data_IF_907569763896
#
_entry.id   IF_907569763896
#
_cell.length_a   1.000
_cell.length_b   1.000
_cell.length_c   1.000
_cell.angle_alpha   90.00
_cell.angle_beta   90.00
_cell.angle_gamma   90.00
#
_symmetry.space_group_name_H-M   'P 1'
#
loop_
_entity.id
_entity.type
_entity.pdbx_description
1 polymer ?
#
# COMPACT_ATOMS: atom_id res chain seq x y z
N UNK A 1 9.22 12.92 15.06
CA UNK A 1 9.18 12.42 14.70
C UNK A 1 8.12 11.10 13.83
N UNK A 2 7.13 10.29 13.91
CA UNK A 2 6.88 9.81 13.41
C UNK A 2 5.75 9.96 12.53
N UNK A 3 5.45 11.57 13.00
CA UNK A 3 4.37 11.90 12.29
C UNK A 3 5.03 11.97 10.83
N UNK A 4 6.10 11.86 10.55
CA UNK A 4 6.76 12.14 9.13
C UNK A 4 6.79 10.74 8.40
N UNK A 5 6.89 9.86 9.37
CA UNK A 5 6.92 8.68 9.05
C UNK A 5 5.54 8.11 8.55
N UNK A 6 4.72 8.35 9.70
CA UNK A 6 2.86 8.07 8.75
C UNK A 6 2.60 8.87 7.70
N UNK A 7 2.77 9.89 7.36
CA UNK A 7 2.94 10.62 6.32
C UNK A 7 2.90 10.33 5.14
N UNK A 8 4.18 10.14 4.68
CA UNK A 8 4.72 9.26 4.03
C UNK A 8 4.48 7.58 3.86
N UNK A 9 5.21 7.54 4.59
CA UNK A 9 4.64 5.57 4.39
C UNK A 9 3.44 4.83 5.08
N UNK A 10 3.12 5.49 5.70
CA UNK A 10 1.37 5.37 5.86
C UNK A 10 0.25 5.65 5.03
N UNK A 11 0.92 6.32 4.27
CA UNK A 11 -0.13 6.88 3.04
C UNK A 11 0.24 5.45 2.07
N UNK A 12 1.18 5.49 1.68
CA UNK A 12 1.81 4.87 0.47
C UNK A 12 1.64 3.11 0.93
N UNK A 13 1.70 2.85 2.02
CA UNK A 13 0.87 1.63 2.64
C UNK A 13 -0.64 1.49 2.72
N UNK A 14 -1.31 2.39 2.86
CA UNK A 14 -2.72 2.18 2.68
C UNK A 14 -2.86 2.27 1.67
N UNK A 15 -2.21 2.98 0.46
CA UNK A 15 -2.78 2.87 -0.99
C UNK A 15 -1.97 1.50 -1.95
N UNK A 16 -1.24 1.08 -1.52
CA UNK A 16 -0.95 -0.62 -1.62
C UNK A 16 -1.67 -1.46 -0.83
N UNK A 17 -2.69 -1.71 -0.04
CA UNK A 17 -3.50 -2.25 0.57
C UNK A 17 -4.60 -1.66 0.10
N UNK A 18 -4.97 -0.63 -0.14
CA UNK A 18 -6.10 -0.53 -0.92
C UNK A 18 -6.54 -1.09 -2.44
N UNK A 19 -5.09 -1.19 -3.31
CA UNK A 19 -5.06 -1.58 -4.72
C UNK A 19 -4.88 -2.77 -4.81
N UNK A 20 -4.75 -3.26 -3.77
CA UNK A 20 -4.39 -4.82 -3.72
C UNK A 20 -5.56 -5.39 -2.91
N UNK A 21 -6.60 -4.63 -2.61
CA UNK A 21 -7.49 -5.23 -2.57
C UNK A 21 -8.94 -5.09 -3.59
N UNK A 22 -8.14 -4.69 -4.60
CA UNK A 22 -9.03 -4.55 -6.10
C UNK A 22 -8.56 -5.87 -6.82
N UNK A 23 -7.14 -5.91 -7.22
CA UNK A 23 -6.51 -7.43 -7.71
C UNK A 23 -5.15 -7.21 -7.49
N UNK A 24 -4.62 -8.09 -7.56
CA UNK A 24 -3.49 -8.30 -7.49
C UNK A 24 -2.13 -7.91 -8.23
N UNK A 25 -0.93 -7.11 -8.18
CA UNK A 25 -1.03 -6.02 -9.16
C UNK A 25 0.72 -6.60 -8.95
N UNK A 26 1.66 -6.39 -9.98
CA UNK A 26 2.91 -6.01 -10.31
C UNK A 26 3.20 -5.06 -9.72
N UNK A 27 4.50 -4.84 -8.96
CA UNK A 27 4.91 -3.76 -8.06
C UNK A 27 4.87 -2.37 -9.29
N UNK A 28 5.56 -2.41 -10.77
CA UNK A 28 5.17 -1.51 -11.60
C UNK A 28 3.87 -1.44 -11.91
N UNK A 29 2.96 -1.74 -11.70
CA UNK A 29 1.44 -1.67 -11.89
C UNK A 29 1.01 -0.76 -10.48
N UNK A 30 1.88 -1.22 -9.36
CA UNK A 30 1.42 -0.52 -8.37
C UNK A 30 1.62 0.95 -8.36
N UNK A 31 3.51 1.39 -8.67
CA UNK A 31 3.30 2.62 -8.91
C UNK A 31 2.80 3.65 -9.90
N UNK A 32 2.17 2.54 -10.97
CA UNK A 32 1.47 3.20 -12.53
C UNK A 32 0.28 3.88 -11.38
N UNK A 33 -0.78 3.12 -11.10
CA UNK A 33 -1.72 3.26 -10.30
C UNK A 33 -1.62 4.60 -9.30
N UNK A 34 -0.79 4.31 -8.38
CA UNK A 34 -0.46 5.56 -7.30
C UNK A 34 -0.30 6.69 -8.40
N UNK A 35 0.36 6.30 -9.09
CA UNK A 35 1.32 8.09 -9.46
C UNK A 35 -0.20 8.50 -10.43
N UNK A 36 -1.28 7.98 -10.72
CA UNK A 36 -2.30 8.61 -11.36
C UNK A 36 -2.89 9.22 -10.60
N UNK A 37 -2.97 8.18 -9.03
CA UNK A 37 -4.01 9.28 -7.80
C UNK A 37 -3.39 10.35 -7.18
N UNK A 38 -2.05 10.33 -7.17
CA UNK A 38 -1.07 11.29 -6.61
C UNK A 38 -0.81 12.24 -7.30
N UNK A 39 -0.72 11.93 -8.37
CA UNK A 39 0.46 12.97 -9.62
C UNK A 39 1.22 12.60 -9.89
N UNK A 40 2.41 12.02 -8.98
CA UNK A 40 3.34 11.27 -9.47
C UNK A 40 3.88 10.00 -8.76
N UNK A 41 4.73 9.37 -9.53
CA UNK A 41 5.33 7.77 -9.41
C UNK A 41 5.66 7.72 -8.42
N UNK A 42 5.60 6.92 -7.59
CA UNK A 42 7.00 6.86 -6.60
C UNK A 42 7.96 5.51 -6.92
N UNK A 43 9.57 6.18 -6.78
CA UNK A 43 10.17 5.50 -6.92
C UNK A 43 10.64 4.01 -7.16
N UNK A 44 11.62 3.18 -7.93
CA UNK A 44 11.75 1.68 -7.40
C UNK A 44 12.17 2.07 -5.99
N UNK A 45 12.91 2.87 -5.64
CA UNK A 45 13.85 3.07 -4.04
C UNK A 45 12.46 3.30 -2.86
N UNK A 46 11.22 3.80 -3.41
CA UNK A 46 9.89 3.92 -2.47
C UNK A 46 9.40 2.71 -2.67
N UNK A 47 9.13 2.21 -3.49
CA UNK A 47 7.94 1.71 -3.62
C UNK A 47 8.08 -0.29 -3.34
N UNK A 48 9.72 -0.44 -3.54
CA UNK A 48 9.89 -1.96 -3.07
C UNK A 48 10.31 -1.62 -1.52
N UNK A 49 10.72 -0.85 -0.95
CA UNK A 49 10.97 -0.84 0.48
C UNK A 49 9.20 -1.22 1.09
N UNK A 50 8.48 -0.10 0.85
CA UNK A 50 7.31 -0.49 1.21
C UNK A 50 6.41 -1.66 1.01
N UNK A 51 6.31 -1.99 -0.05
CA UNK A 51 6.55 -3.81 -0.68
C UNK A 51 7.15 -4.44 0.53
N UNK A 52 8.19 -4.54 0.59
CA UNK A 52 8.78 -5.50 1.69
C UNK A 52 8.09 -5.50 3.24
N UNK A 53 8.08 -4.25 3.75
CA UNK A 53 7.61 -4.18 5.04
C UNK A 53 6.23 -4.76 5.32
N UNK A 54 5.26 -4.01 3.91
CA UNK A 54 4.25 -4.78 4.01
C UNK A 54 4.18 -6.22 4.01
N UNK A 55 5.11 -7.10 3.25
CA UNK A 55 5.07 -8.35 3.81
C UNK A 55 5.71 -9.00 4.62
N UNK A 56 6.51 -8.49 4.71
CA UNK A 56 7.32 -9.18 6.61
C UNK A 56 6.07 -8.65 7.35
N UNK A 57 5.13 -8.05 7.35
CA UNK A 57 3.69 -7.57 8.43
C UNK A 57 2.99 -8.39 8.31
N UNK A 58 2.94 -9.51 7.26
CA UNK A 58 1.90 -10.28 6.56
C UNK A 58 0.95 -10.56 5.99
N UNK A 59 0.70 -8.93 6.04
CA UNK A 59 -0.24 -8.32 5.00
C UNK A 59 -0.48 -8.46 3.23
N UNK A 60 0.57 -9.12 2.82
CA UNK A 60 0.48 -9.02 1.47
C UNK A 60 1.47 -10.51 0.97
N UNK A 61 1.30 -10.96 -0.20
CA UNK A 61 1.80 -12.52 -0.40
C UNK A 61 2.54 -11.72 -2.25
N UNK A 62 3.90 -12.45 -2.15
CA UNK A 62 4.52 -12.47 -3.06
C UNK A 62 4.40 -13.81 -4.13
N UNK A 63 4.34 -13.57 -5.03
CA UNK A 63 4.23 -14.87 -6.14
C UNK A 63 5.32 -14.48 -7.15
N UNK A 64 6.24 -15.38 -7.25
CA UNK A 64 7.29 -14.73 -8.26
C UNK A 64 6.68 -15.56 -10.10
N UNK A 65 6.71 -15.42 -10.57
CA UNK A 65 6.42 -15.99 -11.99
C UNK A 65 6.88 -15.04 -13.46
N UNK A 66 8.09 -16.03 -13.59
CA UNK A 66 9.16 -15.50 -13.96
C UNK A 66 9.91 -14.34 -13.89
N UNK A 67 9.97 -13.49 -14.38
CA UNK A 67 10.58 -12.39 -13.91
C UNK A 67 10.10 -11.36 -13.07
N UNK A 68 8.32 -11.69 -13.23
CA UNK A 68 7.61 -10.35 -12.68
C UNK A 68 7.51 -11.35 -11.46
N UNK A 69 7.26 -10.09 -10.48
CA UNK A 69 6.66 -10.41 -8.71
C UNK A 69 4.96 -9.94 -8.72
N UNK A 70 4.21 -10.77 -8.67
CA UNK A 70 2.95 -10.25 -8.39
C UNK A 70 2.26 -10.39 -6.83
N UNK A 71 1.98 -9.14 -6.00
CA UNK A 71 1.38 -9.39 -4.87
C UNK A 71 0.45 -9.24 -4.72
N UNK A 72 -0.46 -9.72 -3.64
CA UNK A 72 -1.77 -9.91 -3.41
C UNK A 72 -2.31 -9.68 -1.70
N UNK A 73 -3.05 -9.33 -1.82
CA UNK A 73 -3.50 -8.78 0.06
C UNK A 73 -3.45 -10.37 0.41
N UNK A 74 -3.19 -10.62 1.69
CA UNK A 74 -3.88 -11.54 2.55
C UNK A 74 -5.07 -10.97 3.59
N UNK A 75 -6.03 -12.19 4.33
CA UNK A 75 -6.85 -11.81 5.26
C UNK A 75 -6.36 -10.82 6.26
N UNK A 76 -5.35 -10.91 6.81
CA UNK A 76 -4.56 -10.06 7.87
C UNK A 76 -4.43 -8.46 6.92
N UNK A 77 -4.24 -8.42 5.56
CA UNK A 77 -3.94 -7.85 5.25
C UNK A 77 -4.89 -6.74 5.05
N UNK A 78 -6.29 -7.41 4.56
CA UNK A 78 -7.89 -6.95 4.60
C UNK A 78 -8.18 -6.08 5.84
N UNK A 79 -7.59 -6.91 6.95
CA UNK A 79 -7.91 -6.57 8.51
C UNK A 79 -7.51 -5.12 8.64
N UNK A 80 -5.89 -5.09 7.83
CA UNK A 80 -5.27 -3.82 8.05
C UNK A 80 -5.97 -2.64 7.60
N UNK A 81 -6.49 -2.84 6.06
CA UNK A 81 -7.05 -2.16 5.32
C UNK A 81 -8.19 -1.53 6.16
N UNK A 82 -9.23 -2.77 6.55
CA UNK A 82 -10.06 -2.19 6.93
C UNK A 82 -10.11 -1.05 8.34
N UNK A 83 -9.42 -1.57 8.87
CA UNK A 83 -8.65 -0.62 9.98
C UNK A 83 -8.47 0.56 9.61
N UNK A 84 -7.24 0.62 8.92
CA UNK A 84 -7.05 1.87 8.31
C UNK A 84 -8.35 2.56 7.67
N UNK A 85 -8.97 2.44 7.30
CA UNK A 85 -9.54 3.37 6.35
C UNK A 85 -10.81 3.34 7.60
N UNK A 86 -11.15 2.73 8.47
CA UNK A 86 -12.33 3.31 9.84
C UNK A 86 -11.32 4.95 10.64
N UNK A 87 -9.69 4.22 10.70
CA UNK A 87 -9.23 5.68 11.65
C UNK A 87 -9.18 6.66 10.35
N UNK A 88 -9.12 6.50 9.30
CA UNK A 88 -8.56 7.58 8.20
C UNK A 88 -9.84 8.69 8.31
N UNK A 89 -11.26 7.55 8.17
CA UNK A 89 -12.69 8.43 8.02
C UNK A 89 -12.82 8.90 9.47
N UNK A 90 -12.35 8.23 10.71
CA UNK A 90 -12.34 9.27 11.71
C UNK A 90 -11.85 10.36 11.88
N UNK A 91 -10.79 10.53 11.59
CA UNK A 91 -9.36 11.76 11.56
C UNK A 91 -10.34 12.61 10.58
N UNK A 92 -10.48 12.20 9.78
CA UNK A 92 -11.05 13.52 8.46
C UNK A 92 -12.49 14.28 8.56
N UNK A 93 -13.33 12.74 9.18
CA UNK A 93 -14.80 13.39 9.95
C UNK A 93 -14.75 14.58 10.64
N UNK A 94 -13.65 14.48 11.76
CA UNK A 94 -13.54 15.78 13.17
C UNK A 94 -13.19 16.85 12.08
N UNK A 95 -12.40 16.48 10.64
CA UNK A 95 -12.23 17.83 10.15
C UNK A 95 -12.92 18.71 9.42
N UNK A 96 -13.83 18.08 9.04
CA UNK A 96 -15.13 18.37 7.98
C UNK A 96 -16.11 18.37 8.70
#
# INVERSE_FOLDING_TARGET
MDEKCCDMRGLLGFLILFLLSKQAMHGQALSDEIGKRRGDRPSPGTIYPALKNLHESGFITEKREGKTITYSLTPEGKRALKASTARFCQTFSGVF
#
